data_IF_133711157355
#
_entry.id   IF_133711157355
#
_cell.length_a   1.000
_cell.length_b   1.000
_cell.length_c   1.000
_cell.angle_alpha   90.00
_cell.angle_beta   90.00
_cell.angle_gamma   90.00
#
_symmetry.space_group_name_H-M   'P 1'
#
loop_
_entity.id
_entity.type
_entity.pdbx_description
1 polymer ?
#
# COMPACT_ATOMS: atom_id res chain seq x y z
N UNK A 1 15.19 18.01 8.43
CA UNK A 1 14.14 17.29 8.19
C UNK A 1 13.86 16.72 6.46
N UNK A 2 12.94 15.48 5.49
CA UNK A 2 13.07 15.69 4.58
C UNK A 2 11.44 15.72 4.40
N UNK A 3 11.21 16.01 3.47
CA UNK A 3 9.46 15.99 2.58
C UNK A 3 9.19 14.66 2.28
N UNK A 4 8.19 13.98 2.02
CA UNK A 4 7.87 12.49 1.94
C UNK A 4 6.37 12.97 1.05
N UNK A 5 6.27 12.32 0.25
CA UNK A 5 4.84 12.14 -0.23
C UNK A 5 4.14 10.29 -0.40
N UNK A 6 3.49 10.40 0.58
CA UNK A 6 3.07 8.66 0.08
C UNK A 6 1.13 9.27 -0.53
N UNK A 7 1.35 8.32 -1.38
CA UNK A 7 0.19 7.84 -1.85
C UNK A 7 -0.15 6.45 -1.78
N UNK A 8 -1.52 6.14 -1.31
CA UNK A 8 -2.04 4.66 -1.12
C UNK A 8 -3.49 4.62 -2.00
N UNK A 9 -3.21 3.18 -3.10
CA UNK A 9 -4.63 3.68 -3.89
C UNK A 9 -5.10 2.19 -2.81
N UNK A 10 -6.49 1.94 -2.40
CA UNK A 10 -6.98 0.73 -2.13
C UNK A 10 -8.34 0.35 -2.77
N UNK A 11 -8.12 -1.15 -2.60
CA UNK A 11 -9.30 -1.23 -3.89
C UNK A 11 -10.99 -1.73 -2.89
N UNK A 12 -12.07 -1.08 -3.29
CA UNK A 12 -12.87 -1.20 -1.64
C UNK A 12 -13.82 -2.54 -2.64
N UNK A 13 -14.16 -3.08 -1.83
CA UNK A 13 -15.20 -4.38 -2.33
C UNK A 13 -16.72 -4.07 -3.26
N UNK A 14 -16.40 -3.12 -3.48
CA UNK A 14 -18.04 -2.64 -4.67
C UNK A 14 -16.72 -2.55 -5.53
N UNK A 15 -17.99 -2.31 -6.69
CA UNK A 15 -17.46 -2.51 -8.41
C UNK A 15 -16.99 -1.96 -9.06
N UNK A 16 -16.94 -0.62 -8.27
CA UNK A 16 -16.23 0.52 -8.89
C UNK A 16 -15.30 1.05 -7.73
N UNK A 17 -14.99 0.90 -6.35
CA UNK A 17 -14.47 2.26 -5.76
C UNK A 17 -13.24 1.67 -5.51
N UNK A 18 -12.22 2.95 -6.01
CA UNK A 18 -11.12 3.25 -5.22
C UNK A 18 -10.98 4.01 -4.28
N UNK A 19 -10.15 4.16 -2.95
CA UNK A 19 -9.74 5.04 -2.32
C UNK A 19 -8.38 5.16 -2.41
N UNK A 20 -8.22 6.76 -2.69
CA UNK A 20 -6.71 7.47 -2.75
C UNK A 20 -6.55 7.67 -1.13
N UNK A 21 -5.43 7.31 -0.88
CA UNK A 21 -5.35 8.40 0.49
C UNK A 21 -3.47 9.17 0.26
N UNK A 22 -3.59 10.07 0.37
CA UNK A 22 -2.43 10.70 -0.39
C UNK A 22 -2.02 11.41 0.84
N UNK A 23 -1.00 11.66 1.35
CA UNK A 23 -0.37 12.35 2.55
C UNK A 23 1.17 12.65 2.60
N UNK A 24 1.01 13.68 2.76
CA UNK A 24 2.71 14.50 3.14
C UNK A 24 3.15 14.21 4.26
N UNK A 25 4.51 13.77 4.97
CA UNK A 25 4.89 13.28 5.74
C UNK A 25 6.21 13.94 5.89
N UNK A 26 6.63 14.33 7.23
CA UNK A 26 8.03 15.04 7.44
C UNK A 26 8.82 13.94 8.37
N UNK A 27 10.06 13.38 7.71
CA UNK A 27 10.58 12.70 8.63
C UNK A 27 12.35 13.03 8.75
N UNK A 28 13.41 12.62 9.09
CA UNK A 28 14.55 12.90 9.36
C UNK A 28 15.39 11.87 8.52
N UNK A 29 15.16 10.85 7.95
CA UNK A 29 15.58 9.82 6.89
C UNK A 29 14.32 9.12 6.69
N UNK A 30 15.10 8.37 5.10
CA UNK A 30 14.44 7.61 4.30
C UNK A 30 13.41 6.32 4.83
N UNK A 31 14.75 5.63 6.15
CA UNK A 31 14.28 4.71 6.37
C UNK A 31 13.43 5.09 7.62
N UNK A 32 13.13 6.19 8.25
CA UNK A 32 12.21 6.48 8.52
C UNK A 32 10.78 6.35 8.09
N UNK A 33 10.56 7.34 6.77
CA UNK A 33 9.76 7.32 6.40
C UNK A 33 9.29 6.42 5.69
N UNK A 34 10.07 5.29 5.21
CA UNK A 34 9.20 3.89 4.45
C UNK A 34 8.85 3.14 6.08
N UNK A 35 9.48 3.04 7.02
CA UNK A 35 8.70 2.56 8.28
C UNK A 35 7.26 3.06 8.76
N UNK A 36 7.64 4.26 8.44
CA UNK A 36 6.00 4.92 8.44
C UNK A 36 5.00 4.46 7.20
N UNK A 37 5.55 4.60 6.56
CA UNK A 37 4.92 4.39 5.17
C UNK A 37 4.15 3.15 5.01
N UNK A 38 4.72 2.22 5.36
CA UNK A 38 4.32 0.50 5.96
C UNK A 38 3.47 0.71 6.71
N UNK A 39 3.30 1.05 7.56
CA UNK A 39 2.63 0.59 9.15
C UNK A 39 1.40 1.43 8.82
N UNK A 40 1.51 2.58 7.96
CA UNK A 40 0.29 3.64 7.64
C UNK A 40 -0.69 2.65 6.25
N UNK A 41 0.24 2.23 5.51
CA UNK A 41 -0.42 1.18 4.58
C UNK A 41 -1.43 0.03 4.84
N UNK A 42 -0.28 -0.73 5.89
CA UNK A 42 -0.78 -1.73 6.66
C UNK A 42 -2.05 -1.33 7.61
N UNK A 43 -2.17 -0.35 8.13
CA UNK A 43 -3.44 0.15 9.18
C UNK A 43 -4.88 0.41 7.84
N UNK A 44 -4.71 1.22 6.63
CA UNK A 44 -5.07 1.22 5.85
C UNK A 44 -5.58 0.31 5.09
N UNK A 45 -4.77 -0.98 4.38
CA UNK A 45 -5.92 -1.93 3.42
C UNK A 45 -6.53 -3.01 4.16
N UNK A 46 -6.63 -3.15 5.34
CA UNK A 46 -7.32 -4.20 6.19
C UNK A 46 -7.78 -4.94 5.66
N UNK A 47 -7.27 -5.90 5.16
CA UNK A 47 -7.32 -7.19 4.43
C UNK A 47 -7.92 -7.10 3.15
N UNK A 48 -7.81 -5.82 2.11
CA UNK A 48 -8.00 -5.25 1.18
C UNK A 48 -6.89 -5.51 -0.07
N UNK A 49 -7.55 -5.34 -1.74
CA UNK A 49 -5.85 -5.43 -2.39
C UNK A 49 -5.46 -3.87 -2.26
N UNK A 50 -4.39 -3.77 -2.82
CA UNK A 50 -4.36 -2.20 -2.62
C UNK A 50 -2.61 -2.49 -2.98
N UNK A 51 -1.88 -0.79 -3.38
CA UNK A 51 -0.74 -0.67 -3.53
C UNK A 51 -0.44 0.85 -3.51
N UNK A 52 1.26 0.77 -2.47
CA UNK A 52 1.69 2.22 -1.99
C UNK A 52 2.46 2.49 -2.53
N UNK A 53 2.86 3.87 -2.98
CA UNK A 53 4.38 4.41 -2.91
C UNK A 53 4.48 5.77 -2.20
N UNK A 54 5.50 5.72 -1.77
CA UNK A 54 6.39 6.49 -1.43
C UNK A 54 7.43 7.73 -1.86
N UNK A 55 7.39 9.19 -1.95
CA UNK A 55 8.22 9.76 -3.12
C UNK A 55 8.93 10.30 -1.75
N UNK A 56 10.21 10.86 -2.48
CA UNK A 56 10.86 12.15 -1.91
C UNK A 56 10.12 13.25 -2.34
N UNK A 57 11.10 14.28 -1.66
CA UNK A 57 10.56 15.95 -2.28
C UNK A 57 11.02 16.05 -3.61
N UNK A 58 11.71 15.79 -4.06
CA UNK A 58 12.85 15.51 -5.52
C UNK A 58 11.61 15.14 -6.75
N UNK A 59 10.02 13.70 -5.76
CA UNK A 59 9.08 13.04 -6.32
C UNK A 59 9.69 11.63 -7.10
N UNK A 60 11.16 11.50 -6.39
CA UNK A 60 11.27 10.06 -6.80
C UNK A 60 11.04 9.02 -6.02
N UNK A 61 10.63 7.81 -6.51
CA UNK A 61 9.82 6.81 -5.31
C UNK A 61 11.40 5.98 -4.74
N UNK A 62 10.80 6.19 -3.86
CA UNK A 62 12.02 5.74 -2.70
C UNK A 62 11.40 4.20 -2.24
N UNK A 63 10.35 3.99 -2.30
CA UNK A 63 9.42 2.84 -2.01
C UNK A 63 8.10 2.38 -2.43
N UNK A 64 7.85 1.44 -2.83
CA UNK A 64 6.53 1.03 -3.61
C UNK A 64 6.09 -0.35 -2.81
N UNK A 65 5.09 -0.74 -2.35
CA UNK A 65 4.38 -2.01 -1.50
C UNK A 65 2.98 -2.76 -2.33
N UNK A 66 2.91 -3.15 -2.86
CA UNK A 66 1.71 -3.67 -3.39
C UNK A 66 1.00 -5.16 -2.66
N UNK A 67 0.08 -5.55 -2.05
CA UNK A 67 -0.87 -6.18 -1.29
C UNK A 67 -1.95 -6.97 -2.64
N UNK A 68 -2.08 -7.86 -2.91
CA UNK A 68 -3.42 -8.68 -3.51
C UNK A 68 -4.02 -8.96 -2.19
N UNK A 69 -5.26 -8.32 -2.59
CA UNK A 69 -6.63 -8.79 -1.63
C UNK A 69 -6.35 -10.13 -1.37
N UNK A 70 -6.76 -10.77 0.00
CA UNK A 70 -6.72 -12.65 0.35
C UNK A 70 -7.50 -12.64 -0.07
N UNK A 71 -7.84 -13.36 -1.72
CA UNK A 71 -8.87 -14.42 -1.96
C UNK A 71 -8.62 -15.59 -1.85
N UNK A 72 -9.53 -15.69 -0.73
CA UNK A 72 -9.14 -17.51 -0.30
C UNK A 72 -9.55 -18.16 -1.38
N UNK A 73 -8.44 -18.35 -2.13
CA UNK A 73 -8.24 -19.49 -3.30
C UNK A 73 -7.56 -20.44 -2.81
N UNK A 74 -8.10 -21.47 -1.95
CA UNK A 74 -7.65 -22.51 -1.91
C UNK A 74 -8.74 -23.67 -2.44
N UNK A 75 -8.64 -23.60 -3.90
CA UNK A 75 -8.94 -24.48 -4.47
C UNK A 75 -8.16 -25.94 -4.86
N UNK A 76 -7.69 -26.35 -4.09
CA UNK A 76 -7.46 -27.40 -4.13
C UNK A 76 -8.11 -28.25 -5.34
N UNK A 77 -7.97 -28.31 -6.48
CA UNK A 77 -8.44 -29.60 -7.07
C UNK A 77 -8.11 -30.64 -7.02
N UNK A 78 -9.36 -31.13 -6.03
CA UNK A 78 -9.00 -32.75 -5.48
C UNK A 78 -9.59 -33.51 -6.75
N UNK A 79 -8.71 -33.68 -7.45
CA UNK A 79 -9.22 -34.51 -8.98
C UNK A 79 -8.50 -35.40 -9.01
N UNK A 80 -8.61 -36.59 -8.63
CA UNK A 80 -7.92 -37.81 -8.66
C UNK A 80 -8.22 -38.84 -7.42
N UNK A 81 -9.35 -39.37 -8.04
CA UNK A 81 -10.29 -40.73 -7.63
C UNK A 81 -10.88 -41.80 -9.00
#
# INVERSE_FOLDING_TARGET
MAVFHLECSIHRRCASGLSVAAEQIVMGTDAEAIAYADTRFAGLIANRAGSATLRDDAGRIIWSARRAGVTGGRHSDDRDR
#
